data_IF_578857152415
#
_entry.id   IF_578857152415
#
_cell.length_a   1.000
_cell.length_b   1.000
_cell.length_c   1.000
_cell.angle_alpha   90.00
_cell.angle_beta   90.00
_cell.angle_gamma   90.00
#
_symmetry.space_group_name_H-M   'P 1'
#
loop_
_entity.id
_entity.type
_entity.pdbx_description
1 polymer ?
#
# COMPACT_ATOMS: atom_id res chain seq x y z
N UNK A 1 30.03 22.35 -31.13
CA UNK A 1 29.83 20.68 -31.11
C UNK A 1 29.60 20.12 -30.13
N UNK A 2 30.82 20.54 -29.04
CA UNK A 2 31.15 19.93 -27.86
C UNK A 2 29.96 20.03 -26.47
N UNK A 3 29.44 21.24 -26.75
CA UNK A 3 28.44 21.60 -25.79
C UNK A 3 26.88 21.08 -25.71
N UNK A 4 26.60 20.68 -26.75
CA UNK A 4 25.45 20.22 -27.29
C UNK A 4 25.55 18.13 -26.87
N UNK A 5 26.47 17.52 -26.80
CA UNK A 5 26.86 16.31 -25.98
C UNK A 5 26.97 16.42 -24.45
N UNK A 6 27.18 17.66 -23.64
CA UNK A 6 27.51 17.52 -22.40
C UNK A 6 26.35 17.89 -21.60
N UNK A 7 25.15 18.63 -22.62
CA UNK A 7 23.84 18.59 -22.16
C UNK A 7 23.19 17.13 -22.12
N UNK A 8 23.26 16.88 -23.08
CA UNK A 8 22.67 15.28 -23.53
C UNK A 8 23.24 14.30 -22.12
N UNK A 9 24.38 14.79 -21.94
CA UNK A 9 24.62 13.33 -20.69
C UNK A 9 24.27 13.68 -19.29
N UNK A 10 24.19 15.02 -19.11
CA UNK A 10 23.27 15.26 -17.78
C UNK A 10 22.35 14.95 -17.61
N UNK A 11 21.29 15.20 -19.06
CA UNK A 11 19.76 14.94 -18.92
C UNK A 11 20.04 12.96 -18.75
N UNK A 12 20.67 12.39 -19.46
CA UNK A 12 20.92 10.97 -19.04
C UNK A 12 21.04 10.30 -17.40
N UNK A 13 21.73 11.31 -16.60
CA UNK A 13 22.16 11.12 -15.66
C UNK A 13 21.27 10.94 -14.54
N UNK A 14 20.06 12.26 -15.12
CA UNK A 14 18.91 12.51 -14.31
C UNK A 14 18.33 11.77 -14.11
N UNK A 15 17.90 10.83 -15.30
CA UNK A 15 17.07 9.74 -15.50
C UNK A 15 17.32 8.59 -14.67
N UNK A 16 18.35 8.11 -14.42
CA UNK A 16 19.08 6.83 -13.44
C UNK A 16 18.77 7.79 -11.47
N UNK A 17 18.12 8.47 -11.18
CA UNK A 17 17.62 8.67 -10.20
C UNK A 17 16.26 8.45 -9.65
N UNK A 18 15.78 8.26 -11.08
CA UNK A 18 13.61 7.71 -10.90
C UNK A 18 13.69 6.53 -10.35
N UNK A 19 14.90 5.41 -10.23
CA UNK A 19 14.54 3.75 -10.26
C UNK A 19 14.25 3.54 -8.59
N UNK A 20 14.83 4.38 -7.57
CA UNK A 20 14.27 3.90 -6.41
C UNK A 20 12.90 4.29 -5.07
N UNK A 21 12.00 4.89 -6.13
CA UNK A 21 10.75 4.88 -5.54
C UNK A 21 9.91 3.75 -5.92
N UNK A 22 10.16 2.92 -7.22
CA UNK A 22 8.94 2.56 -8.54
C UNK A 22 8.44 1.03 -7.75
N UNK A 23 9.35 0.24 -6.65
CA UNK A 23 9.28 -1.44 -6.38
C UNK A 23 7.91 -1.59 -5.53
N UNK A 24 7.37 -0.79 -5.17
CA UNK A 24 5.91 -1.10 -4.64
C UNK A 24 4.78 -1.01 -5.89
N UNK A 25 4.81 0.30 -6.05
CA UNK A 25 3.56 0.52 -6.93
C UNK A 25 3.62 -0.78 -8.44
N UNK A 26 4.97 -1.02 -9.12
CA UNK A 26 5.47 -2.25 -10.13
C UNK A 26 4.05 -3.57 -9.27
N UNK A 27 4.30 -3.26 -7.75
CA UNK A 27 4.10 -5.00 -7.75
C UNK A 27 2.07 -4.71 -7.55
N UNK A 28 1.62 -3.83 -7.20
CA UNK A 28 0.18 -3.51 -7.03
C UNK A 28 -0.61 -3.64 -8.62
N UNK A 29 0.53 -2.69 -9.65
CA UNK A 29 0.47 -2.71 -11.17
C UNK A 29 0.12 -4.15 -11.99
N UNK A 30 1.20 -4.88 -11.55
CA UNK A 30 1.40 -6.24 -11.74
C UNK A 30 0.38 -7.26 -11.72
N UNK A 31 -0.69 -7.09 -10.35
CA UNK A 31 -1.69 -7.65 -10.16
C UNK A 31 -3.10 -6.96 -10.12
N UNK A 32 -2.81 -5.42 -10.65
CA UNK A 32 -3.95 -4.85 -10.75
C UNK A 32 -4.59 -4.91 -12.53
N UNK A 33 -3.48 -5.26 -13.69
CA UNK A 33 -3.81 -6.11 -14.58
C UNK A 33 -4.50 -7.19 -15.02
N UNK A 34 -4.44 -8.02 -13.86
CA UNK A 34 -4.96 -9.41 -14.17
C UNK A 34 -6.12 -9.18 -13.89
N UNK A 35 -7.08 -10.22 -14.98
CA UNK A 35 -8.34 -10.79 -14.94
C UNK A 35 -8.88 -10.84 -13.74
N UNK A 36 -8.33 -11.76 -12.34
CA UNK A 36 -8.98 -12.05 -11.70
C UNK A 36 -8.70 -11.87 -10.28
N UNK A 37 -7.72 -10.66 -10.23
CA UNK A 37 -7.84 -9.55 -9.01
C UNK A 37 -8.47 -8.38 -9.06
N UNK A 38 -9.10 -7.90 -8.28
CA UNK A 38 -10.12 -6.82 -8.13
C UNK A 38 -8.99 -5.92 -7.67
N UNK A 39 -8.64 -4.78 -8.33
CA UNK A 39 -8.02 -3.77 -8.21
C UNK A 39 -8.46 -2.30 -7.27
N UNK A 40 -8.62 -1.62 -6.40
CA UNK A 40 -8.91 0.03 -6.66
C UNK A 40 -8.24 0.99 -5.97
N UNK A 41 -7.68 1.86 -6.74
CA UNK A 41 -6.62 2.95 -6.42
C UNK A 41 -7.48 4.16 -5.64
N UNK A 42 -7.42 4.82 -4.90
CA UNK A 42 -7.59 5.98 -4.17
C UNK A 42 -6.40 6.95 -4.27
N UNK A 43 -6.23 7.98 -4.92
CA UNK A 43 -5.68 9.39 -4.60
C UNK A 43 -5.98 10.53 -4.10
N UNK A 44 -4.54 11.04 -3.32
CA UNK A 44 -5.35 11.94 -2.62
C UNK A 44 -6.09 13.19 -2.85
N UNK A 45 -6.53 13.38 -4.60
CA UNK A 45 -6.99 14.21 -4.55
C UNK A 45 -8.14 14.04 -4.25
N UNK A 46 -8.87 12.45 -4.78
CA UNK A 46 -10.14 12.14 -4.91
C UNK A 46 -9.97 12.08 -2.96
N UNK A 47 -9.06 11.56 -2.02
CA UNK A 47 -9.83 11.95 -0.52
C UNK A 47 -9.70 13.58 -0.09
N UNK A 48 -9.34 14.62 -1.13
CA UNK A 48 -9.46 15.99 -0.63
C UNK A 48 -10.60 16.37 -1.08
N UNK A 49 -11.42 15.39 -2.18
CA UNK A 49 -12.46 16.12 -2.62
C UNK A 49 -13.90 14.84 -2.28
N UNK A 50 -13.68 14.05 -1.09
CA UNK A 50 -14.88 13.71 -0.28
C UNK A 50 -15.12 13.91 0.76
N UNK A 51 -16.34 14.40 0.69
CA UNK A 51 -16.86 15.04 2.19
C UNK A 51 -16.92 14.02 3.34
N UNK A 52 -15.78 13.96 3.90
CA UNK A 52 -15.53 13.27 5.28
C UNK A 52 -16.99 11.70 5.27
N UNK A 53 -16.48 10.72 4.31
CA UNK A 53 -17.45 9.61 4.11
C UNK A 53 -16.74 8.19 4.21
N UNK A 54 -16.84 7.36 5.76
CA UNK A 54 -16.92 6.46 4.97
C UNK A 54 -16.53 5.17 3.62
N UNK A 55 -15.43 4.89 3.41
CA UNK A 55 -15.44 4.26 2.18
C UNK A 55 -14.47 2.80 2.76
N UNK A 56 -14.80 1.93 1.71
CA UNK A 56 -14.51 -0.02 1.71
C UNK A 56 -14.42 -0.20 3.07
N UNK A 57 -15.57 0.05 4.25
CA UNK A 57 -15.75 -0.47 5.51
C UNK A 57 -14.56 0.42 6.50
N UNK A 58 -13.79 1.57 6.26
CA UNK A 58 -12.97 2.23 6.98
C UNK A 58 -13.41 3.72 7.06
N UNK A 59 -13.67 4.20 8.23
CA UNK A 59 -14.00 5.85 8.89
C UNK A 59 -12.86 6.31 8.90
N UNK A 60 -12.33 6.89 7.55
CA UNK A 60 -11.34 7.50 7.54
C UNK A 60 -11.59 9.27 7.56
N UNK A 61 -12.24 9.46 8.61
CA UNK A 61 -12.69 10.29 9.05
C UNK A 61 -12.09 11.56 9.39
N UNK A 62 -10.76 11.18 10.82
CA UNK A 62 -9.84 12.13 10.72
C UNK A 62 -8.73 11.61 9.90
N UNK A 63 -8.63 11.22 8.86
CA UNK A 63 -7.57 11.15 7.95
C UNK A 63 -7.53 11.87 6.68
N UNK A 64 -8.25 12.81 6.64
CA UNK A 64 -8.11 13.87 5.88
C UNK A 64 -7.27 14.50 5.58
N UNK A 65 -6.28 14.97 4.71
CA UNK A 65 -5.24 15.47 4.26
C UNK A 65 -3.97 14.62 4.68
N UNK A 66 -4.06 13.65 5.57
CA UNK A 66 -3.00 12.71 6.12
C UNK A 66 -3.03 11.62 5.06
N UNK A 67 -3.70 10.83 4.70
CA UNK A 67 -3.65 9.71 3.05
C UNK A 67 -3.03 10.63 1.99
N UNK A 68 -2.08 10.31 1.57
CA UNK A 68 -1.95 10.37 -0.11
C UNK A 68 -2.35 9.03 -0.89
N UNK A 69 -2.59 8.09 -0.60
CA UNK A 69 -3.11 7.09 -1.44
C UNK A 69 -3.81 5.71 -0.81
N UNK A 70 -4.89 5.05 -1.71
CA UNK A 70 -5.07 4.11 -0.66
C UNK A 70 -4.97 3.22 -1.92
N UNK A 71 -4.57 1.91 -1.73
CA UNK A 71 -4.44 0.81 -2.67
C UNK A 71 -5.17 -0.88 -2.08
N UNK A 72 -6.31 -1.25 -3.37
CA UNK A 72 -6.96 -2.36 -2.42
C UNK A 72 -6.57 -3.87 -3.53
N UNK A 73 -6.05 -4.25 -3.45
CA UNK A 73 -5.92 -5.99 -3.79
C UNK A 73 -6.80 -7.00 -3.83
N UNK A 74 -7.58 -7.40 -4.29
CA UNK A 74 -8.40 -8.74 -4.35
C UNK A 74 -8.44 -9.58 -5.16
N UNK A 75 -8.17 -10.89 -4.23
CA UNK A 75 -8.14 -12.27 -5.35
C UNK A 75 -9.22 -13.31 -4.50
N UNK A 76 -9.72 -14.27 -5.24
CA UNK A 76 -10.77 -15.05 -4.78
C UNK A 76 -10.26 -16.36 -5.57
N UNK A 77 -8.83 -16.28 -6.24
CA UNK A 77 -8.17 -17.41 -6.95
C UNK A 77 -7.15 -17.62 -5.77
N UNK A 78 -6.91 -18.80 -5.11
CA UNK A 78 -6.90 -19.30 -4.19
C UNK A 78 -5.15 -20.03 -4.47
N UNK A 79 -5.10 -20.47 -5.75
CA UNK A 79 -3.54 -20.97 -6.19
C UNK A 79 -2.72 -19.26 -6.84
N UNK A 80 -3.16 -18.50 -6.72
CA UNK A 80 -2.43 -17.16 -6.73
C UNK A 80 -2.12 -16.87 -5.80
N UNK A 81 -2.58 -17.09 -4.59
CA UNK A 81 -2.25 -16.59 -3.40
C UNK A 81 -0.77 -17.00 -2.88
N UNK A 82 -0.56 -17.98 -3.15
CA UNK A 82 0.90 -18.04 -2.63
C UNK A 82 1.66 -17.57 -3.10
N UNK A 83 1.78 -17.31 -4.31
CA UNK A 83 2.65 -16.34 -5.14
C UNK A 83 1.86 -14.68 -4.42
N UNK A 84 1.31 -14.54 -4.34
CA UNK A 84 1.17 -13.13 -3.81
C UNK A 84 1.46 -13.17 -2.89
N UNK A 85 1.56 -13.97 -1.65
CA UNK A 85 1.74 -13.45 -0.82
C UNK A 85 3.29 -13.63 -0.62
N UNK A 86 3.65 -14.75 -1.21
CA UNK A 86 5.22 -14.22 -1.07
C UNK A 86 6.19 -13.26 -1.85
N UNK A 87 5.39 -12.44 -2.89
CA UNK A 87 6.47 -11.09 -3.36
C UNK A 87 5.81 -10.04 -2.45
N UNK A 88 4.68 -10.22 -1.74
CA UNK A 88 4.26 -8.90 -0.68
C UNK A 88 4.98 -9.63 0.40
N UNK A 89 5.67 -10.19 0.56
CA UNK A 89 6.02 -10.80 1.90
C UNK A 89 7.28 -10.21 2.03
N UNK A 90 7.79 -9.96 0.44
CA UNK A 90 9.96 -10.12 0.26
C UNK A 90 9.44 -8.79 0.60
N UNK A 91 8.70 -7.52 -0.56
CA UNK A 91 8.58 -6.09 -0.10
C UNK A 91 8.37 -6.03 1.55
N UNK A 92 7.67 -6.34 2.23
CA UNK A 92 7.25 -5.85 3.74
C UNK A 92 8.92 -6.59 4.23
N UNK A 93 9.59 -7.48 4.15
CA UNK A 93 10.93 -7.97 4.86
C UNK A 93 11.88 -6.72 4.63
N UNK A 94 11.93 -6.08 3.36
CA UNK A 94 12.66 -5.22 2.95
C UNK A 94 12.75 -3.53 4.14
N UNK A 95 11.54 -3.21 4.36
CA UNK A 95 11.17 -1.51 4.49
C UNK A 95 10.07 -1.59 5.77
N UNK A 96 9.41 -2.80 5.96
CA UNK A 96 8.30 -3.08 7.06
C UNK A 96 8.33 -3.51 8.19
N UNK A 97 7.88 -3.11 9.78
CA UNK A 97 8.06 -3.79 10.61
C UNK A 97 6.68 -4.11 11.03
N UNK A 98 6.41 -5.55 11.61
CA UNK A 98 5.49 -5.90 12.03
C UNK A 98 4.51 -5.11 13.15
N UNK A 99 3.22 -4.53 12.74
CA UNK A 99 2.99 -4.49 13.76
C UNK A 99 1.91 -4.80 14.71
N UNK A 100 1.02 -5.53 14.16
CA UNK A 100 0.05 -6.73 14.34
C UNK A 100 -0.87 -7.76 13.71
N UNK A 101 -0.90 -8.73 14.44
CA UNK A 101 -1.85 -9.65 13.34
C UNK A 101 -3.18 -10.50 14.89
N UNK A 102 -4.34 -10.13 13.72
CA UNK A 102 -5.33 -11.03 14.02
C UNK A 102 -5.41 -12.01 13.42
N UNK A 103 -5.84 -13.16 14.27
CA UNK A 103 -6.14 -14.24 13.74
C UNK A 103 -7.49 -14.90 14.51
N UNK A 104 -8.65 -14.66 13.61
CA UNK A 104 -10.21 -15.36 14.34
C UNK A 104 -10.38 -16.57 12.93
N UNK A 105 -10.53 -17.85 13.93
CA UNK A 105 -10.89 -18.98 13.03
C UNK A 105 -10.02 -19.10 11.63
N UNK A 106 -10.62 -19.15 10.25
CA UNK A 106 -9.31 -18.75 9.13
C UNK A 106 -9.15 -17.82 8.87
N UNK A 107 -9.58 -16.76 9.40
CA UNK A 107 -9.30 -15.59 8.73
C UNK A 107 -7.97 -15.23 9.83
N UNK A 108 -6.63 -14.19 8.45
CA UNK A 108 -5.75 -13.85 9.34
C UNK A 108 -5.19 -13.09 8.71
N UNK A 109 -5.08 -11.73 9.72
CA UNK A 109 -4.51 -10.56 8.69
C UNK A 109 -3.12 -10.11 9.50
N UNK A 110 -2.32 -9.52 9.00
CA UNK A 110 -1.37 -9.12 9.46
C UNK A 110 -1.00 -7.99 8.62
N UNK A 111 -1.08 -6.44 9.70
CA UNK A 111 -0.48 -5.05 9.83
C UNK A 111 0.85 -4.69 9.52
N UNK A 112 1.70 -4.14 8.86
CA UNK A 112 2.98 -3.83 9.01
C UNK A 112 3.22 -2.45 8.56
N UNK A 113 3.89 -1.83 9.25
CA UNK A 113 4.44 0.10 8.89
C UNK A 113 6.20 0.01 8.56
N UNK A 114 6.22 1.30 7.81
CA UNK A 114 7.05 1.93 7.61
C UNK A 114 6.98 2.83 8.24
N UNK A 115 8.17 3.39 9.39
CA UNK A 115 8.22 4.49 9.87
C UNK A 115 9.65 5.28 9.61
N UNK A 116 9.46 6.46 9.41
CA UNK A 116 10.36 6.91 9.42
C UNK A 116 10.29 8.38 11.03
N UNK A 117 11.47 7.62 11.80
CA UNK A 117 11.26 8.28 12.92
C UNK A 117 9.90 8.01 13.64
N UNK A 118 9.13 8.87 14.27
CA UNK A 118 7.82 9.08 15.02
C UNK A 118 6.70 8.61 13.84
N UNK A 119 6.81 8.65 12.53
CA UNK A 119 6.03 9.21 11.62
C UNK A 119 5.56 7.90 10.72
N UNK A 120 4.35 6.78 10.49
CA UNK A 120 4.14 6.30 10.02
C UNK A 120 3.87 6.37 8.45
N UNK A 121 4.96 6.30 7.21
CA UNK A 121 4.70 6.58 6.29
C UNK A 121 3.78 6.02 5.16
N UNK A 122 3.82 4.26 5.61
CA UNK A 122 3.02 3.52 4.83
C UNK A 122 2.41 2.24 5.46
N UNK A 123 1.65 1.68 5.58
CA UNK A 123 0.63 0.55 6.29
C UNK A 123 -0.04 -0.09 5.04
N UNK A 124 0.67 -1.35 5.46
CA UNK A 124 0.55 -2.31 4.64
C UNK A 124 -0.43 -3.52 5.49
N UNK A 125 -1.57 -3.71 4.74
CA UNK A 125 -2.13 -5.23 5.37
C UNK A 125 -2.30 -6.37 4.40
N UNK A 126 -1.96 -7.76 5.11
CA UNK A 126 -2.20 -8.67 4.31
C UNK A 126 -3.50 -9.67 5.41
N UNK A 127 -4.44 -9.73 4.27
CA UNK A 127 -5.80 -10.39 5.13
C UNK A 127 -6.14 -11.48 3.98
N UNK A 128 -5.72 -12.98 4.83
CA UNK A 128 -6.15 -14.21 4.30
C UNK A 128 -7.10 -14.72 4.79
N UNK A 129 -8.74 -15.10 4.17
CA UNK A 129 -9.76 -15.42 4.22
C UNK A 129 -9.54 -17.04 3.78
N UNK A 130 -10.78 -18.13 3.60
CA UNK A 130 -10.77 -19.57 3.57
C UNK A 130 -10.70 -18.97 1.69
N UNK A 131 -11.47 -18.18 1.46
CA UNK A 131 -11.86 -17.87 0.18
C UNK A 131 -10.94 -16.78 -0.60
N UNK A 132 -10.64 -15.76 -0.38
CA UNK A 132 -10.06 -14.93 -0.50
C UNK A 132 -8.99 -14.31 -0.06
N UNK A 133 -8.13 -13.35 -0.56
CA UNK A 133 -6.92 -12.79 -0.29
C UNK A 133 -6.90 -11.36 -0.61
N UNK A 134 -6.72 -10.42 0.49
CA UNK A 134 -6.91 -9.39 0.33
C UNK A 134 -5.17 -8.56 1.02
N UNK A 135 -5.11 -7.65 0.03
CA UNK A 135 -3.84 -6.75 0.36
C UNK A 135 -4.00 -5.33 0.24
N UNK A 136 -4.11 -4.47 1.03
CA UNK A 136 -4.30 -2.98 1.39
C UNK A 136 -3.36 -2.56 1.34
N UNK A 137 -2.65 -1.21 0.80
CA UNK A 137 -1.74 -0.25 1.41
C UNK A 137 -2.05 0.87 1.38
N UNK A 138 -1.49 1.79 2.70
CA UNK A 138 -2.19 3.07 2.51
C UNK A 138 -0.94 4.31 3.11
N UNK A 139 -0.82 4.61 2.00
CA UNK A 139 0.46 5.95 1.78
C UNK A 139 -0.02 7.03 2.30
N UNK A 140 0.91 7.77 3.51
CA UNK A 140 0.24 8.96 3.93
C UNK A 140 1.68 8.91 4.94
N UNK A 141 0.62 10.13 5.97
CA UNK A 141 1.97 10.97 7.18
C UNK A 141 0.52 10.23 8.38
N UNK A 142 0.96 9.44 9.48
CA UNK A 142 0.32 8.83 10.05
C UNK A 142 0.97 8.61 11.58
N UNK A 143 0.48 9.29 12.29
CA UNK A 143 0.73 8.99 14.03
C UNK A 143 0.15 7.60 14.41
N UNK A 144 1.05 6.85 15.46
CA UNK A 144 0.85 6.02 16.08
C UNK A 144 -1.04 5.96 16.30
N UNK A 145 -1.65 7.08 16.78
CA UNK A 145 -2.61 7.00 17.37
C UNK A 145 -3.72 6.92 16.36
N UNK A 146 -3.40 7.68 14.88
CA UNK A 146 -3.83 7.24 14.02
C UNK A 146 -3.94 5.98 13.21
N UNK A 147 -3.33 4.85 13.42
CA UNK A 147 -3.17 3.34 13.06
C UNK A 147 -4.03 2.45 14.19
N UNK A 148 -4.14 3.22 15.51
CA UNK A 148 -4.91 2.65 16.64
C UNK A 148 -6.69 2.51 16.07
N UNK A 149 -6.86 3.86 15.75
CA UNK A 149 -7.76 4.35 15.05
C UNK A 149 -8.42 3.69 13.59
N UNK A 150 -7.17 3.41 12.78
CA UNK A 150 -7.75 2.44 11.56
C UNK A 150 -8.04 1.18 12.02
N UNK A 151 -6.97 0.93 13.21
CA UNK A 151 -7.35 -0.95 13.26
C UNK A 151 -8.48 -1.35 14.00
N UNK A 152 -8.83 -0.71 15.19
CA UNK A 152 -9.98 -0.44 15.75
C UNK A 152 -11.10 -0.87 14.90
N UNK A 153 -11.19 -0.24 13.68
CA UNK A 153 -12.10 -0.79 12.61
C UNK A 153 -12.08 -1.85 11.68
N UNK A 154 -11.20 -2.27 11.74
CA UNK A 154 -10.69 -3.80 11.11
C UNK A 154 -11.36 -4.93 12.40
N UNK A 155 -11.37 -5.00 13.89
CA UNK A 155 -11.41 -5.40 14.83
C UNK A 155 -12.76 -5.51 15.12
N UNK A 156 -13.53 -4.66 14.30
CA UNK A 156 -15.12 -4.26 14.30
C UNK A 156 -16.06 -5.04 13.41
#
# INVERSE_FOLDING_TARGET
MKAKYVVLVIVCLLFSQAGRAQTNDQLFEKYADMDNVTSVYISKAMFQMMPVAETAGLSLMNMKGKVESLQVLNTERMDLVPQMRNEFSKLIKNSHSELMRVRDGKTKATFYANMQGETVKDLLMLADTDSTFTVIQLVGNFTLQDIQEITQEFEK
#
